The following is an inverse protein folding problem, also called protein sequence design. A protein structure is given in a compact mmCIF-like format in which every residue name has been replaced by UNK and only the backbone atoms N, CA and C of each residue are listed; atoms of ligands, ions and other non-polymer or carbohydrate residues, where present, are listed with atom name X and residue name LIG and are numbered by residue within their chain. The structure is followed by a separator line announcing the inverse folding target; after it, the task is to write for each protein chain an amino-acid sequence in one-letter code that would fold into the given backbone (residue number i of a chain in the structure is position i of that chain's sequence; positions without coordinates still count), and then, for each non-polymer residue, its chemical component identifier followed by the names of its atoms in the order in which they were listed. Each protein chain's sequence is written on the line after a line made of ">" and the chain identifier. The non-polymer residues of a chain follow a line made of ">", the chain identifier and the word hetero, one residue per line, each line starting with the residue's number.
data_IF_989729334579
#
_entry.id   IF_989729334579
#
_cell.length_a   1.000
_cell.length_b   1.000
_cell.length_c   1.000
_cell.angle_alpha   90.00
_cell.angle_beta   90.00
_cell.angle_gamma   90.00
#
_symmetry.space_group_name_H-M   'P 1'
#
loop_
_entity.id
_entity.type
_entity.pdbx_description
1 polymer ?
#
# COMPACT_ATOMS: atom_id res chain seq x y z
N UNK A 1 -19.60 -50.37 -0.01
CA UNK A 1 -19.91 -49.17 1.00
C UNK A 1 -18.66 -48.44 0.50
N UNK A 2 -18.43 -47.39 0.14
CA UNK A 2 -16.87 -46.65 0.17
C UNK A 2 -17.38 -46.03 -0.38
N UNK A 3 -17.26 -44.15 0.28
CA UNK A 3 -17.31 -43.16 0.48
C UNK A 3 -15.82 -42.74 -0.30
N UNK A 4 -15.95 -41.55 -1.56
CA UNK A 4 -14.85 -41.31 -2.16
C UNK A 4 -14.53 -40.25 -1.31
N UNK A 5 -13.08 -39.94 -0.92
CA UNK A 5 -12.38 -38.59 0.19
C UNK A 5 -12.19 -38.26 -1.27
N UNK A 6 -12.56 -36.79 -0.65
CA UNK A 6 -12.78 -35.32 -1.46
C UNK A 6 -10.95 -35.07 -1.62
N UNK A 7 -10.99 -34.60 -2.28
CA UNK A 7 -9.76 -33.55 -3.12
C UNK A 7 -9.46 -32.63 -2.48
N UNK A 8 -10.28 -31.93 -1.51
CA UNK A 8 -9.93 -31.10 -0.28
C UNK A 8 -9.28 -31.44 0.58
N UNK A 9 -8.83 -32.95 0.95
CA UNK A 9 -7.71 -33.24 2.28
C UNK A 9 -6.15 -32.92 1.37
N UNK A 10 -6.00 -33.42 -0.08
CA UNK A 10 -4.63 -33.71 -0.27
C UNK A 10 -3.91 -32.11 -0.33
N UNK A 11 -4.67 -30.98 -0.31
CA UNK A 11 -3.93 -30.09 -0.07
C UNK A 11 -4.23 -29.71 0.83
N UNK A 12 -4.54 -29.95 2.10
CA UNK A 12 -4.20 -29.52 3.05
C UNK A 12 -3.03 -30.22 3.98
N UNK A 13 -2.68 -31.06 3.52
CA UNK A 13 -1.36 -31.94 4.26
C UNK A 13 -0.05 -31.12 3.44
N UNK A 14 0.17 -30.95 2.17
CA UNK A 14 0.77 -30.06 1.28
C UNK A 14 1.20 -29.03 2.00
N UNK A 15 0.57 -28.47 2.27
CA UNK A 15 0.74 -27.13 3.46
C UNK A 15 1.13 -26.65 4.98
N UNK A 16 0.96 -28.43 5.38
CA UNK A 16 1.27 -28.84 6.44
C UNK A 16 2.97 -28.95 6.79
N UNK A 17 3.24 -29.86 5.71
CA UNK A 17 4.64 -29.89 5.68
C UNK A 17 5.64 -28.36 5.26
N UNK A 18 5.05 -27.84 4.23
CA UNK A 18 6.09 -26.28 4.02
C UNK A 18 6.38 -25.62 5.31
N UNK A 19 5.33 -25.77 6.43
CA UNK A 19 5.71 -24.84 7.66
C UNK A 19 7.38 -25.47 8.60
N UNK A 20 6.89 -26.56 8.37
CA UNK A 20 8.32 -27.32 8.84
C UNK A 20 9.66 -26.69 8.51
N UNK A 21 10.01 -26.84 7.14
CA UNK A 21 11.07 -26.43 6.32
C UNK A 21 11.52 -24.89 6.61
N UNK A 22 10.66 -24.10 6.20
CA UNK A 22 10.57 -22.54 6.53
C UNK A 22 11.00 -22.12 8.04
N UNK A 23 10.95 -22.58 9.33
CA UNK A 23 11.06 -22.26 10.49
C UNK A 23 12.65 -22.25 11.05
N UNK A 24 13.24 -23.53 10.16
CA UNK A 24 15.00 -24.53 10.28
C UNK A 24 15.87 -23.15 9.30
N UNK A 25 15.39 -21.91 8.68
CA UNK A 25 15.92 -21.25 8.49
C UNK A 25 15.95 -20.04 8.52
N UNK A 26 14.71 -19.60 9.31
CA UNK A 26 14.41 -18.35 9.96
C UNK A 26 15.21 -18.07 11.08
N UNK A 27 15.63 -19.12 11.73
CA UNK A 27 16.06 -18.92 13.54
C UNK A 27 18.15 -18.76 13.23
N UNK A 28 18.03 -18.64 12.10
CA UNK A 28 20.19 -18.36 11.29
C UNK A 28 19.97 -16.68 10.98
N UNK A 29 18.89 -16.33 10.88
CA UNK A 29 18.93 -14.96 9.87
C UNK A 29 18.69 -14.04 10.96
N UNK A 30 17.84 -14.32 12.20
CA UNK A 30 18.16 -13.27 13.13
C UNK A 30 19.10 -12.99 14.06
N UNK A 31 20.26 -13.91 13.70
CA UNK A 31 21.11 -13.53 14.86
C UNK A 31 22.42 -13.19 14.00
N UNK A 32 22.57 -12.17 12.91
CA UNK A 32 23.19 -11.97 12.20
C UNK A 32 22.83 -10.50 11.58
N UNK A 33 21.97 -9.99 12.17
CA UNK A 33 21.81 -8.27 12.28
C UNK A 33 21.66 -7.29 13.53
N UNK A 34 22.39 -8.22 14.84
CA UNK A 34 22.18 -7.83 15.72
C UNK A 34 23.58 -7.69 16.43
N UNK A 35 24.54 -7.55 15.51
CA UNK A 35 25.90 -6.95 15.61
C UNK A 35 26.58 -5.77 14.57
N UNK A 36 25.57 -5.36 13.84
CA UNK A 36 27.02 -4.25 13.07
C UNK A 36 26.23 -2.47 12.82
N UNK A 37 25.05 -2.75 14.20
CA UNK A 37 24.98 -1.11 14.41
C UNK A 37 25.16 -1.04 15.43
N UNK A 38 26.64 -0.17 15.79
CA UNK A 38 26.53 0.58 17.22
C UNK A 38 25.28 0.85 17.73
N UNK A 39 24.81 0.95 18.25
CA UNK A 39 23.70 1.94 19.33
C UNK A 39 24.70 3.18 19.75
N UNK A 40 24.77 4.35 18.93
CA UNK A 40 25.60 5.24 19.24
C UNK A 40 24.85 6.10 18.30
N UNK A 41 24.23 6.94 18.87
CA UNK A 41 23.62 8.17 18.79
C UNK A 41 23.20 8.42 17.11
N UNK A 42 22.18 8.42 16.47
CA UNK A 42 21.51 8.95 15.90
C UNK A 42 21.23 9.99 15.95
N UNK A 43 22.19 10.95 15.41
CA UNK A 43 22.16 11.92 15.44
C UNK A 43 21.21 13.11 15.70
N UNK A 44 20.91 14.23 16.38
CA UNK A 44 19.26 14.34 16.81
C UNK A 44 18.57 14.93 15.33
N UNK A 45 19.70 15.26 14.43
CA UNK A 45 19.16 16.19 13.37
C UNK A 45 18.21 15.42 12.33
N UNK A 46 18.37 13.90 12.63
CA UNK A 46 17.86 12.52 11.74
C UNK A 46 16.32 12.77 12.44
N UNK A 47 16.32 12.72 13.42
CA UNK A 47 14.96 12.67 14.19
C UNK A 47 14.16 13.83 13.77
N UNK A 48 14.87 15.14 13.59
CA UNK A 48 13.75 16.02 13.41
C UNK A 48 13.19 16.36 12.64
N UNK A 49 14.04 15.42 11.15
CA UNK A 49 12.53 15.46 10.14
C UNK A 49 11.95 15.04 10.03
N UNK A 50 11.81 13.89 10.76
CA UNK A 50 10.03 13.42 10.25
C UNK A 50 8.90 14.05 11.23
N UNK A 51 8.77 14.92 11.39
CA UNK A 51 7.66 16.11 12.01
C UNK A 51 7.18 17.26 10.92
N UNK A 52 7.81 17.25 9.79
CA UNK A 52 6.96 18.29 9.15
C UNK A 52 5.73 18.57 8.98
N UNK A 53 4.91 18.09 8.79
CA UNK A 53 3.31 17.76 9.16
C UNK A 53 3.15 17.94 10.43
N UNK A 54 3.48 17.05 11.80
CA UNK A 54 2.94 17.42 13.14
C UNK A 54 3.44 18.83 13.44
N UNK A 55 4.52 19.76 13.20
CA UNK A 55 4.90 20.47 13.74
C UNK A 55 4.22 21.92 12.97
N UNK A 56 3.48 21.71 11.53
CA UNK A 56 2.74 22.64 10.68
C UNK A 56 1.17 22.61 11.68
N UNK A 57 0.70 21.54 11.74
CA UNK A 57 -0.64 21.59 12.56
C UNK A 57 -0.67 22.14 13.78
N UNK A 58 0.61 21.98 14.78
CA UNK A 58 0.63 22.34 15.77
C UNK A 58 0.89 23.84 16.19
N UNK A 59 1.50 24.57 15.33
CA UNK A 59 1.47 25.76 14.90
C UNK A 59 0.35 26.40 14.15
N UNK A 60 -0.29 25.95 13.28
CA UNK A 60 -1.55 26.73 12.37
C UNK A 60 -2.69 25.56 12.03
N UNK A 61 -3.69 25.44 13.35
CA UNK A 61 -4.41 24.37 13.14
C UNK A 61 -5.93 24.60 12.84
N UNK A 62 -5.68 25.90 12.09
CA UNK A 62 -7.01 26.22 11.32
C UNK A 62 -6.86 25.79 9.80
N UNK A 63 -5.75 26.16 9.37
CA UNK A 63 -4.83 26.06 8.16
C UNK A 63 -5.02 25.13 7.38
N UNK A 64 -4.66 23.65 7.96
CA UNK A 64 -4.13 22.63 7.75
C UNK A 64 -5.27 21.61 7.60
N UNK A 65 -5.14 20.10 6.74
CA UNK A 65 -5.73 19.42 7.29
C UNK A 65 -5.45 18.11 8.42
N UNK A 66 -6.23 17.60 8.89
CA UNK A 66 -6.47 16.44 9.60
C UNK A 66 -6.32 15.48 9.22
N UNK A 67 -5.58 14.48 9.29
CA UNK A 67 -5.33 13.31 8.89
C UNK A 67 -6.04 12.09 8.91
N UNK A 68 -6.58 12.55 9.86
CA UNK A 68 -7.74 11.63 10.80
C UNK A 68 -9.00 11.57 10.49
N UNK A 69 -9.73 12.87 10.04
CA UNK A 69 -10.85 13.30 9.53
C UNK A 69 -10.63 13.21 8.25
N UNK A 70 -11.64 12.78 7.57
CA UNK A 70 -11.81 13.01 6.23
C UNK A 70 -12.04 14.17 5.10
N UNK A 71 -12.07 14.03 3.79
CA UNK A 71 -11.76 15.80 3.14
C UNK A 71 -13.64 16.14 3.54
N UNK A 72 -13.00 17.54 3.99
CA UNK A 72 -14.21 18.42 4.74
C UNK A 72 -14.98 19.14 3.40
N UNK A 73 -14.27 19.75 2.61
CA UNK A 73 -14.42 20.08 0.86
C UNK A 73 -15.43 19.21 0.11
N UNK A 74 -16.37 19.57 -0.78
CA UNK A 74 -16.78 18.68 -1.76
C UNK A 74 -15.76 18.28 -3.14
N UNK A 75 -15.79 17.29 -3.09
CA UNK A 75 -14.82 16.86 -4.62
C UNK A 75 -15.27 18.06 -5.65
N UNK A 76 -16.51 17.89 -5.77
CA UNK A 76 -16.55 18.95 -7.06
C UNK A 76 -16.62 20.30 -7.03
N UNK A 77 -15.89 20.99 -6.20
CA UNK A 77 -15.76 22.07 -5.52
C UNK A 77 -14.50 22.71 -6.50
N UNK A 78 -14.65 23.47 -7.55
CA UNK A 78 -13.29 23.73 -8.14
C UNK A 78 -13.19 23.11 -9.72
N UNK A 79 -14.05 22.54 -9.59
CA UNK A 79 -14.53 22.09 -10.97
C UNK A 79 -15.50 21.96 -12.17
N UNK A 80 -15.47 22.66 -12.76
CA UNK A 80 -16.82 23.12 -13.80
C UNK A 80 -16.96 22.61 -14.39
N UNK A 81 -16.02 21.42 -15.35
CA UNK A 81 -16.59 20.45 -16.30
C UNK A 81 -17.25 19.00 -15.39
N UNK A 82 -16.75 18.80 -14.01
CA UNK A 82 -17.24 17.84 -13.04
C UNK A 82 -15.62 17.10 -13.01
N UNK A 83 -15.27 15.95 -11.92
CA UNK A 83 -14.13 15.00 -12.12
C UNK A 83 -14.59 13.83 -12.25
N UNK A 84 -13.41 13.29 -13.38
CA UNK A 84 -14.11 11.86 -13.86
C UNK A 84 -13.42 10.97 -12.10
N UNK A 85 -14.43 9.74 -12.51
CA UNK A 85 -14.83 8.94 -11.27
C UNK A 85 -13.30 8.34 -11.65
N UNK A 86 -13.15 7.57 -10.86
CA UNK A 86 -11.80 6.47 -10.90
C UNK A 86 -12.08 5.08 -11.61
N UNK A 87 -12.02 4.72 -12.54
CA UNK A 87 -12.79 3.65 -12.61
C UNK A 87 -11.59 2.41 -12.18
N UNK A 88 -12.31 1.29 -12.17
CA UNK A 88 -11.86 -0.16 -11.62
C UNK A 88 -12.03 -0.92 -13.05
N UNK A 89 -10.49 -1.39 -13.03
CA UNK A 89 -10.45 -2.16 -14.28
C UNK A 89 -11.17 -3.29 -13.89
N UNK A 90 -10.83 -4.01 -12.99
CA UNK A 90 -11.12 -5.44 -12.41
C UNK A 90 -12.67 -5.44 -11.69
N UNK A 91 -13.26 -6.47 -11.48
CA UNK A 91 -14.16 -7.06 -10.41
C UNK A 91 -14.05 -6.93 -8.94
N UNK A 92 -14.95 -6.88 -8.38
CA UNK A 92 -14.60 -7.24 -6.81
C UNK A 92 -14.52 -8.97 -6.57
N UNK A 93 -15.55 -9.75 -7.25
CA UNK A 93 -15.50 -11.62 -7.49
C UNK A 93 -13.86 -11.75 -7.60
N UNK A 94 -13.80 -11.36 -8.45
CA UNK A 94 -12.62 -11.32 -9.37
C UNK A 94 -11.19 -11.24 -7.83
N UNK A 95 -11.14 -10.43 -7.71
CA UNK A 95 -10.32 -10.02 -6.06
C UNK A 95 -10.09 -11.02 -4.98
N UNK A 96 -11.35 -11.45 -5.02
CA UNK A 96 -11.78 -12.32 -3.85
C UNK A 96 -11.39 -13.81 -4.48
N UNK A 97 -12.06 -14.39 -5.68
CA UNK A 97 -11.48 -15.27 -5.84
C UNK A 97 -9.62 -15.62 -6.38
N UNK A 98 -9.27 -14.71 -6.48
CA UNK A 98 -7.84 -14.82 -6.57
C UNK A 98 -6.64 -14.51 -4.80
N UNK A 99 -8.23 -14.63 -4.23
CA UNK A 99 -7.28 -14.49 -2.56
C UNK A 99 -6.64 -13.20 -2.33
N UNK A 100 -7.05 -12.02 -2.94
CA UNK A 100 -6.22 -10.70 -3.00
C UNK A 100 -6.86 -10.37 -0.99
N UNK A 101 -5.30 -9.77 -0.64
CA UNK A 101 -5.36 -9.36 0.35
C UNK A 101 -6.37 -7.93 0.71
N UNK A 102 -7.08 -7.55 1.70
CA UNK A 102 -8.11 -6.29 1.84
C UNK A 102 -7.26 -5.22 1.19
N UNK A 103 -5.87 -4.69 2.08
CA UNK A 103 -5.22 -3.81 1.41
C UNK A 103 -4.15 -3.87 0.04
N UNK A 104 -4.28 -5.11 -0.97
CA UNK A 104 -4.17 -5.17 -2.36
C UNK A 104 -4.78 -4.80 -2.89
N UNK A 105 -6.42 -4.51 -2.64
CA UNK A 105 -7.32 -4.37 -3.29
C UNK A 105 -7.71 -2.88 -3.73
N UNK A 106 -6.97 -2.18 -4.34
CA UNK A 106 -6.74 -0.97 -4.82
C UNK A 106 -7.14 -0.91 -6.25
N UNK A 107 -7.20 0.53 -6.89
CA UNK A 107 -7.19 0.37 -8.53
C UNK A 107 -5.98 -0.08 -9.27
N UNK A 108 -5.09 -0.50 -8.63
CA UNK A 108 -3.81 -1.18 -9.51
C UNK A 108 -4.27 -2.85 -9.20
N UNK A 109 -4.62 -3.39 -8.94
CA UNK A 109 -4.89 -5.05 -8.51
C UNK A 109 -4.58 -5.41 -10.07
N UNK A 110 -5.13 -5.37 -10.96
CA UNK A 110 -5.04 -5.55 -12.33
C UNK A 110 -3.87 -5.73 -12.58
N UNK A 111 -2.74 -4.77 -12.28
CA UNK A 111 -1.10 -5.54 -12.32
C UNK A 111 -0.92 -6.38 -11.43
N UNK A 112 -1.06 -6.50 -10.47
CA UNK A 112 -0.12 -7.09 -9.32
C UNK A 112 -0.74 -8.68 -9.42
N UNK A 113 -2.16 -8.57 -10.11
CA UNK A 113 -2.51 -10.02 -10.63
C UNK A 113 -1.44 -10.61 -12.13
N UNK A 114 -1.44 -9.64 -12.51
CA UNK A 114 -0.64 -9.62 -14.27
C UNK A 114 0.84 -10.26 -13.75
N UNK A 115 1.20 -9.28 -12.26
CA UNK A 115 2.32 -9.74 -11.56
C UNK A 115 3.02 -11.17 -11.02
N UNK A 116 1.91 -11.74 -10.75
CA UNK A 116 1.65 -12.71 -9.77
C UNK A 116 1.54 -14.07 -10.88
N UNK A 117 0.68 -13.92 -11.83
CA UNK A 117 0.89 -14.75 -12.67
C UNK A 117 2.26 -15.24 -13.31
N UNK A 118 2.86 -13.73 -13.50
CA UNK A 118 4.55 -14.20 -14.33
C UNK A 118 5.57 -14.67 -13.02
N UNK A 119 4.92 -15.10 -11.73
CA UNK A 119 5.97 -15.34 -10.80
C UNK A 119 5.60 -16.92 -11.14
N UNK A 120 4.38 -17.27 -11.36
CA UNK A 120 3.73 -19.12 -10.95
C UNK A 120 4.25 -19.54 -12.72
N UNK A 121 4.36 -18.69 -14.05
CA UNK A 121 4.79 -19.50 -14.95
C UNK A 121 6.41 -19.20 -15.18
N UNK A 122 7.32 -18.57 -14.70
CA UNK A 122 8.45 -18.45 -14.64
C UNK A 122 9.76 -19.42 -13.34
N UNK A 123 10.61 -20.22 -13.43
CA UNK A 123 10.84 -20.85 -12.40
C UNK A 123 12.45 -19.94 -11.48
N UNK A 124 12.27 -18.48 -12.76
CA UNK A 124 13.85 -17.73 -12.05
C UNK A 124 12.67 -16.13 -11.99
N UNK A 125 12.05 -16.16 -11.17
CA UNK A 125 10.80 -14.97 -11.40
C UNK A 125 11.50 -13.31 -11.74
N UNK A 126 12.74 -13.18 -10.77
CA UNK A 126 13.81 -12.09 -10.83
C UNK A 126 14.14 -11.34 -11.96
N UNK A 127 14.56 -12.20 -12.78
CA UNK A 127 15.04 -11.91 -14.37
C UNK A 127 14.00 -11.29 -15.16
N UNK A 128 13.19 -11.94 -15.29
CA UNK A 128 11.81 -12.16 -15.88
C UNK A 128 10.92 -11.14 -16.03
N UNK A 129 10.44 -10.91 -14.76
CA UNK A 129 9.26 -10.36 -14.12
C UNK A 129 9.37 -8.80 -13.87
N UNK A 130 10.45 -8.54 -14.21
CA UNK A 130 10.53 -6.76 -13.89
C UNK A 130 10.38 -6.36 -14.44
N UNK A 131 9.28 -5.64 -15.37
CA UNK A 131 8.46 -5.28 -16.51
C UNK A 131 6.78 -5.36 -15.34
N UNK A 132 6.32 -6.51 -15.35
CA UNK A 132 5.24 -6.14 -14.51
C UNK A 132 5.79 -5.26 -13.16
N UNK A 133 6.51 -5.87 -12.40
CA UNK A 133 7.09 -5.21 -11.39
C UNK A 133 7.11 -3.71 -11.64
N UNK A 134 7.74 -3.06 -12.49
CA UNK A 134 7.83 -1.70 -12.67
C UNK A 134 6.56 -1.41 -13.03
N UNK A 135 5.60 -2.33 -13.44
CA UNK A 135 4.38 -1.40 -14.38
C UNK A 135 3.17 -0.99 -12.85
N UNK A 136 3.19 -2.56 -11.98
CA UNK A 136 2.71 -2.31 -10.81
C UNK A 136 3.33 -0.92 -10.10
N UNK A 137 4.94 -0.80 -9.50
CA UNK A 137 5.13 0.44 -9.03
C UNK A 137 4.41 1.39 -9.58
N UNK A 138 4.89 1.93 -10.38
CA UNK A 138 4.04 2.98 -11.35
C UNK A 138 2.75 3.21 -10.86
N UNK A 139 2.28 2.23 -11.09
CA UNK A 139 0.62 2.25 -10.88
C UNK A 139 0.51 2.77 -9.63
N UNK A 140 1.33 2.41 -8.43
CA UNK A 140 1.12 2.72 -6.87
C UNK A 140 1.77 4.02 -6.93
N UNK A 141 2.95 4.35 -7.02
CA UNK A 141 3.27 5.71 -7.20
C UNK A 141 2.16 6.74 -7.51
N UNK A 142 1.58 6.38 -8.67
CA UNK A 142 0.73 6.71 -9.16
C UNK A 142 -0.67 7.75 -8.01
N UNK A 143 -1.14 6.27 -7.54
CA UNK A 143 -2.02 6.46 -6.41
C UNK A 143 -1.44 6.99 -5.08
N UNK A 144 -0.52 7.12 -5.09
CA UNK A 144 0.15 8.55 -3.90
C UNK A 144 0.25 9.84 -4.13
N UNK A 145 0.80 9.63 -5.61
CA UNK A 145 0.30 11.36 -6.14
C UNK A 145 -0.94 12.09 -6.08
N UNK A 146 -1.64 10.85 -6.20
CA UNK A 146 -3.34 11.48 -6.12
C UNK A 146 -3.63 11.76 -5.06
N UNK A 147 -3.29 10.81 -4.04
CA UNK A 147 -3.49 11.03 -2.30
C UNK A 147 -2.93 12.16 -1.96
N UNK A 148 -1.63 12.66 -2.34
CA UNK A 148 -0.98 13.77 -1.91
C UNK A 148 -1.52 15.04 -2.69
N UNK A 149 -2.25 15.20 -3.61
CA UNK A 149 -2.83 16.52 -4.94
C UNK A 149 -3.82 16.45 -3.42
N UNK A 150 -4.95 15.35 -2.92
CA UNK A 150 -6.14 15.39 -2.44
C UNK A 150 -5.93 16.69 -1.33
N UNK A 151 -4.72 16.02 -0.48
CA UNK A 151 -3.95 16.44 0.89
C UNK A 151 -3.85 18.68 0.54
N UNK A 152 -3.05 18.64 -0.64
CA UNK A 152 -2.89 20.04 -1.03
C UNK A 152 -3.85 20.83 -1.16
N UNK A 153 -4.42 19.91 -1.89
CA UNK A 153 -6.34 20.76 -2.65
C UNK A 153 -6.95 21.45 -1.28
N UNK A 154 -6.92 20.66 -0.26
CA UNK A 154 -7.48 20.87 1.35
C UNK A 154 -6.52 21.44 2.05
N UNK A 155 -5.71 21.81 2.35
CA UNK A 155 -4.96 22.74 2.57
C UNK A 155 -4.61 24.06 2.05
N UNK A 156 -4.79 24.57 0.52
CA UNK A 156 -5.30 25.71 0.15
C UNK A 156 -6.43 25.63 -0.25
N UNK A 157 -7.46 25.21 0.28
CA UNK A 157 -8.78 25.56 0.45
C UNK A 157 -9.15 25.88 1.72
N UNK A 158 -8.92 25.62 3.03
CA UNK A 158 -8.72 25.68 4.05
C UNK A 158 -7.84 27.17 4.38
N UNK A 159 -7.06 27.49 3.70
CA UNK A 159 -5.76 28.92 3.92
C UNK A 159 -6.51 29.90 3.39
N UNK A 160 -7.86 29.76 2.32
CA UNK A 160 -8.08 30.54 1.91
C UNK A 160 -9.39 30.73 2.52
N UNK A 161 -10.20 30.08 3.06
CA UNK A 161 -11.42 30.07 4.34
C UNK A 161 -10.81 31.17 5.17
N UNK A 162 -9.85 30.81 6.14
CA UNK A 162 -9.11 31.48 7.03
C UNK A 162 -8.73 33.18 6.31
N UNK A 163 -7.99 33.16 5.52
CA UNK A 163 -7.57 34.29 4.88
C UNK A 163 -9.21 35.11 4.56
N UNK A 164 -10.49 34.77 4.16
CA UNK A 164 -11.13 35.22 4.17
C UNK A 164 -12.34 35.44 5.15
N UNK A 165 -12.35 34.94 6.49
CA UNK A 165 -12.85 35.28 7.74
C UNK A 165 -12.38 36.36 8.72
N UNK A 166 -10.92 36.59 8.17
CA UNK A 166 -10.51 38.15 8.89
C UNK A 166 -10.82 39.16 7.82
#
# INVERSE_FOLDING_TARGET
>A
MWTPMTHSHQVQELIRRRRSFCSLLFESFEQRYSRSWGVGSIPFWILLSTMGHVLATYKDPESMPDIFKGPVFDPVDGFPEGRKRREFILTNEEMIAARLKPYERDYCAHLLLAFRKCLNEHAIPAFFCSDQKHKYLHCKENDQLYRMKEYERERRLLHKRTSTSE
#
